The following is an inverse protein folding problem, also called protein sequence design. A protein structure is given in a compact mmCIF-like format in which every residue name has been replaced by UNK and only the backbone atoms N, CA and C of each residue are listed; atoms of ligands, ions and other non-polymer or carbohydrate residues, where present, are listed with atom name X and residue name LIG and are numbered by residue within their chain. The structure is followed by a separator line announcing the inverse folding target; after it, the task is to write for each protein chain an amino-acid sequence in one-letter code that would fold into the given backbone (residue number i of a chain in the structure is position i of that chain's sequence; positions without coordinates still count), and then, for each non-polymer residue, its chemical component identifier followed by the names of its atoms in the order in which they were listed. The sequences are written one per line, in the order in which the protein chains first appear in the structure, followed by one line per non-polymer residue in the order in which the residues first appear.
data_IF_338537011773
#
_entry.id   IF_338537011773
#
_cell.length_a   1.000
_cell.length_b   1.000
_cell.length_c   1.000
_cell.angle_alpha   90.00
_cell.angle_beta   90.00
_cell.angle_gamma   90.00
#
_symmetry.space_group_name_H-M   'P 1'
#
loop_
_entity.id
_entity.type
_entity.pdbx_description
1 polymer ?
#
# COMPACT_ATOMS: atom_id res chain seq x y z
N UNK A 1 2.53 23.10 7.04
CA UNK A 1 3.76 22.94 6.51
C UNK A 1 4.41 22.31 8.47
N UNK A 2 5.00 20.99 8.38
CA UNK A 2 5.00 20.20 9.55
C UNK A 2 6.50 20.81 9.68
N UNK A 3 7.63 21.22 10.80
CA UNK A 3 8.47 21.37 11.07
C UNK A 3 9.45 20.16 11.92
N UNK A 4 9.94 19.28 11.31
CA UNK A 4 11.11 18.08 12.05
C UNK A 4 12.21 18.84 12.82
N UNK A 5 13.11 19.91 12.55
CA UNK A 5 13.59 20.47 12.73
C UNK A 5 15.17 20.20 14.26
N UNK A 6 13.79 19.71 15.53
CA UNK A 6 14.46 19.08 16.61
C UNK A 6 13.78 17.59 17.09
N UNK A 7 13.91 16.74 15.70
CA UNK A 7 13.27 15.40 15.96
C UNK A 7 14.39 14.47 16.80
N UNK A 8 15.26 14.34 16.24
CA UNK A 8 16.70 13.08 16.54
C UNK A 8 17.64 13.59 17.30
N UNK A 9 17.99 14.70 17.96
CA UNK A 9 18.91 14.84 19.16
C UNK A 9 17.91 15.01 20.60
N UNK A 10 18.10 13.56 21.23
CA UNK A 10 17.23 13.08 21.87
C UNK A 10 18.70 12.74 22.99
N UNK A 11 19.46 13.22 23.98
CA UNK A 11 20.31 13.00 24.70
C UNK A 11 19.51 12.89 26.40
N UNK A 12 19.94 11.79 27.09
CA UNK A 12 19.07 11.39 28.29
C UNK A 12 18.73 12.37 29.41
N UNK A 13 19.40 13.93 28.73
CA UNK A 13 19.35 15.29 29.75
C UNK A 13 18.74 15.67 28.96
N UNK A 14 17.75 15.63 28.33
CA UNK A 14 17.01 17.20 27.25
C UNK A 14 15.43 17.02 28.23
N UNK A 15 15.46 17.50 29.59
CA UNK A 15 13.91 17.42 29.99
C UNK A 15 13.56 19.11 30.11
N UNK A 16 12.45 19.08 29.16
CA UNK A 16 12.25 20.31 28.71
C UNK A 16 11.73 20.82 27.63
N UNK A 17 11.63 22.06 27.05
CA UNK A 17 10.75 22.33 25.43
C UNK A 17 11.56 21.58 24.77
N UNK A 18 12.44 21.00 24.48
CA UNK A 18 12.86 19.59 23.73
C UNK A 18 11.96 18.49 23.21
N UNK A 19 11.48 17.98 24.36
CA UNK A 19 11.49 16.83 24.55
C UNK A 19 9.02 17.09 24.16
N UNK A 20 9.07 18.54 24.58
CA UNK A 20 7.54 18.99 23.47
C UNK A 20 7.82 18.80 22.33
N UNK A 21 8.69 19.72 21.87
CA UNK A 21 8.74 19.74 20.25
C UNK A 21 9.00 18.45 19.45
N UNK A 22 9.56 17.36 19.92
CA UNK A 22 9.81 15.95 19.45
C UNK A 22 7.92 14.80 19.71
N UNK A 23 7.35 15.22 20.87
CA UNK A 23 6.54 14.79 21.18
C UNK A 23 5.02 15.49 19.83
N UNK A 24 5.02 16.92 19.55
CA UNK A 24 4.21 17.43 18.78
C UNK A 24 5.18 17.16 16.93
N UNK A 25 6.11 16.52 16.87
CA UNK A 25 6.87 16.45 15.57
C UNK A 25 6.01 15.07 15.44
N UNK A 26 5.89 14.28 16.16
CA UNK A 26 5.61 12.31 16.53
C UNK A 26 3.71 12.69 16.26
N UNK A 27 3.08 13.70 16.81
CA UNK A 27 2.08 13.94 16.71
C UNK A 27 1.34 14.76 15.05
N UNK A 28 2.31 15.45 14.91
CA UNK A 28 2.16 15.84 13.38
C UNK A 28 2.48 14.79 12.11
N UNK A 29 3.60 13.86 13.12
CA UNK A 29 3.80 12.61 11.83
C UNK A 29 2.22 11.77 11.54
N UNK A 30 1.30 11.74 12.29
CA UNK A 30 0.90 10.51 12.60
C UNK A 30 -0.58 11.43 12.01
N UNK A 31 -0.63 12.79 11.59
CA UNK A 31 -1.94 13.96 11.09
C UNK A 31 -1.43 14.31 9.47
N UNK A 32 -0.18 13.83 9.49
CA UNK A 32 0.21 13.79 7.89
C UNK A 32 -0.11 12.92 7.07
N UNK A 33 0.03 13.02 5.59
CA UNK A 33 -0.56 12.39 4.63
C UNK A 33 0.72 12.20 3.81
N UNK A 34 1.54 12.90 3.63
CA UNK A 34 2.87 13.02 3.15
C UNK A 34 3.89 13.50 3.87
N UNK A 35 5.07 13.22 3.76
CA UNK A 35 6.63 13.73 4.03
C UNK A 35 7.43 13.67 3.32
N UNK A 36 8.04 14.95 3.19
CA UNK A 36 9.02 15.20 2.27
C UNK A 36 10.09 15.47 3.42
N UNK A 37 10.81 14.55 2.68
CA UNK A 37 12.35 14.81 3.50
C UNK A 37 13.05 15.32 2.01
N UNK A 38 13.88 16.46 3.30
CA UNK A 38 14.23 17.53 2.77
C UNK A 38 16.21 17.41 2.84
N UNK A 39 16.83 16.40 1.70
CA UNK A 39 18.41 16.55 1.82
C UNK A 39 19.09 17.44 0.96
N UNK A 40 20.40 17.65 1.74
CA UNK A 40 21.46 18.76 1.29
C UNK A 40 22.38 18.04 -0.02
N UNK A 41 22.52 18.99 -1.42
CA UNK A 41 23.07 18.16 -2.43
C UNK A 41 24.48 18.20 -1.73
N UNK A 42 25.07 19.53 -1.20
CA UNK A 42 26.28 19.63 -0.81
C UNK A 42 27.17 18.88 -0.24
N UNK A 43 26.41 18.33 1.02
CA UNK A 43 26.73 17.32 2.08
C UNK A 43 26.69 15.73 1.34
N UNK A 44 25.79 15.64 0.71
CA UNK A 44 25.91 14.30 -0.55
C UNK A 44 27.16 14.47 -1.28
N UNK A 45 27.09 15.42 -1.77
CA UNK A 45 28.31 15.17 -2.87
C UNK A 45 29.58 15.28 -2.17
N UNK A 46 29.86 15.71 -0.64
CA UNK A 46 30.89 15.75 -0.03
C UNK A 46 30.89 14.24 0.79
N UNK A 47 29.55 13.79 1.07
CA UNK A 47 30.32 12.79 1.98
C UNK A 47 30.14 11.46 1.52
N UNK A 48 29.72 11.46 0.32
CA UNK A 48 29.82 10.27 -0.57
C UNK A 48 27.99 9.17 -0.12
N UNK A 49 27.56 9.63 0.92
CA UNK A 49 26.68 9.23 1.05
C UNK A 49 24.84 9.94 1.06
N UNK A 50 23.74 9.46 0.11
CA UNK A 50 22.59 10.45 0.00
C UNK A 50 22.18 10.78 1.30
N UNK A 51 22.02 10.08 2.19
CA UNK A 51 21.01 10.13 3.63
C UNK A 51 21.97 9.72 4.67
N UNK A 52 21.65 10.56 5.94
CA UNK A 52 22.61 10.46 7.09
C UNK A 52 21.76 9.68 7.80
N UNK A 53 22.14 9.31 8.57
CA UNK A 53 21.80 7.64 9.78
C UNK A 53 20.05 8.06 10.35
N UNK A 54 20.40 9.68 10.67
CA UNK A 54 18.88 10.74 11.06
C UNK A 54 18.07 9.89 10.31
N UNK A 55 17.92 10.82 8.89
CA UNK A 55 17.21 10.94 7.65
C UNK A 55 16.68 9.63 7.42
N UNK A 56 17.45 8.23 7.38
CA UNK A 56 16.66 7.16 7.05
C UNK A 56 16.02 6.65 8.25
N UNK A 57 16.46 7.05 9.42
CA UNK A 57 15.64 6.56 10.80
C UNK A 57 14.01 7.16 10.36
N UNK A 58 14.09 8.71 9.96
CA UNK A 58 13.07 9.34 9.12
C UNK A 58 11.98 8.61 8.47
N UNK A 59 13.10 8.25 7.30
CA UNK A 59 12.31 8.15 6.15
C UNK A 59 11.30 6.59 6.46
N UNK A 60 12.42 5.72 7.10
CA UNK A 60 11.83 4.70 8.00
C UNK A 60 10.51 4.35 8.21
N UNK A 61 10.43 5.50 9.78
CA UNK A 61 9.17 5.54 10.35
C UNK A 61 8.03 5.99 9.57
N UNK A 62 8.44 6.82 8.30
CA UNK A 62 7.19 7.56 7.54
C UNK A 62 6.81 6.15 6.97
N UNK A 63 7.91 5.43 6.66
CA UNK A 63 7.09 4.06 5.52
C UNK A 63 6.29 3.47 6.68
N UNK A 64 6.57 2.79 7.87
CA UNK A 64 5.77 2.33 8.63
C UNK A 64 4.55 2.66 8.76
N UNK A 65 4.45 3.88 8.90
CA UNK A 65 2.63 4.48 9.38
C UNK A 65 2.08 4.44 8.39
N UNK A 66 2.80 4.26 7.26
CA UNK A 66 2.09 4.08 5.82
C UNK A 66 1.91 5.33 4.93
N UNK A 67 2.78 6.51 5.57
CA UNK A 67 2.65 7.99 4.74
C UNK A 67 3.46 7.67 3.47
N UNK A 68 2.94 8.71 2.42
CA UNK A 68 3.60 8.84 1.30
C UNK A 68 5.42 9.83 1.67
N UNK A 69 6.14 9.16 0.87
CA UNK A 69 7.44 9.24 1.02
C UNK A 69 8.20 10.33 -0.21
N UNK A 70 8.26 11.36 0.03
CA UNK A 70 9.03 12.35 -1.30
C UNK A 70 10.31 13.18 -0.62
N UNK A 71 11.07 12.35 -1.73
CA UNK A 71 12.20 12.59 -1.63
C UNK A 71 13.12 14.36 -1.98
N UNK A 72 13.39 15.26 -1.71
CA UNK A 72 13.92 16.73 -2.00
C UNK A 72 15.25 16.58 -2.26
N UNK A 73 16.05 16.98 -2.89
CA UNK A 73 17.53 17.30 -2.68
C UNK A 73 17.51 18.81 -3.08
N UNK A 74 17.94 19.33 -2.12
CA UNK A 74 17.83 20.99 -1.73
C UNK A 74 19.31 21.54 -2.54
N UNK A 75 19.87 22.52 -2.95
CA UNK A 75 21.19 23.40 -3.29
C UNK A 75 21.96 22.99 -3.95
N UNK A 76 21.10 22.49 -5.24
CA UNK A 76 21.59 22.16 -6.55
C UNK A 76 22.45 22.53 -7.36
N UNK A 77 22.06 23.93 -7.35
CA UNK A 77 23.05 24.66 -7.23
C UNK A 77 24.73 25.09 -7.29
N UNK A 78 24.95 24.04 -6.03
CA UNK A 78 26.34 24.17 -5.54
C UNK A 78 27.30 23.36 -6.66
N UNK A 79 26.20 22.41 -7.26
CA UNK A 79 26.99 21.10 -7.84
C UNK A 79 27.14 21.80 -9.80
N UNK A 80 28.63 21.62 -9.84
CA UNK A 80 29.08 21.72 -11.39
C UNK A 80 29.06 20.57 -11.82
N UNK A 81 28.98 20.60 -13.18
CA UNK A 81 29.59 19.68 -14.11
C UNK A 81 29.32 17.98 -13.92
N UNK A 82 30.22 16.81 -13.66
CA UNK A 82 30.45 15.75 -13.27
C UNK A 82 29.76 15.57 -11.67
N UNK A 83 29.77 16.53 -10.68
CA UNK A 83 29.42 15.96 -9.71
C UNK A 83 27.60 16.33 -9.71
N UNK A 84 27.12 16.93 -10.40
CA UNK A 84 25.54 17.76 -10.75
C UNK A 84 25.08 16.05 -11.21
N UNK A 85 25.67 15.59 -12.46
CA UNK A 85 25.53 14.11 -12.66
C UNK A 85 25.15 12.78 -12.56
N UNK A 86 26.34 12.95 -11.13
CA UNK A 86 26.67 12.25 -10.61
C UNK A 86 25.56 11.87 -9.09
N UNK A 87 25.44 13.13 -8.62
CA UNK A 87 24.00 13.02 -7.54
C UNK A 87 22.42 12.84 -8.17
N UNK A 88 22.23 13.45 -9.72
CA UNK A 88 21.48 12.97 -10.10
C UNK A 88 21.20 11.35 -10.46
N UNK A 89 22.13 10.42 -10.86
CA UNK A 89 21.86 9.14 -11.03
C UNK A 89 22.08 8.18 -9.31
N UNK A 90 23.14 8.73 -8.47
CA UNK A 90 23.33 7.92 -7.28
C UNK A 90 22.39 8.18 -6.35
N UNK A 91 21.71 9.64 -6.27
CA UNK A 91 20.57 9.11 -5.22
C UNK A 91 19.42 8.36 -4.90
N UNK A 92 18.18 8.07 -6.30
CA UNK A 92 17.26 7.60 -6.41
C UNK A 92 17.97 5.77 -6.26
N UNK A 93 19.31 5.59 -6.93
CA UNK A 93 19.55 4.35 -6.49
C UNK A 93 20.01 3.82 -4.89
N UNK A 94 20.68 5.00 -4.40
CA UNK A 94 21.02 5.04 -2.90
C UNK A 94 20.28 4.84 -2.08
N UNK A 95 18.91 5.69 -2.54
CA UNK A 95 17.51 6.08 -1.90
C UNK A 95 16.94 3.89 -2.06
N UNK A 96 16.61 3.63 -2.71
CA UNK A 96 16.41 2.25 -2.99
C UNK A 96 17.07 1.24 -2.24
N UNK A 97 18.16 1.29 -2.41
CA UNK A 97 19.02 0.40 -1.83
C UNK A 97 18.82 1.03 -0.20
N UNK A 98 18.92 1.75 0.80
CA UNK A 98 18.36 2.08 2.11
C UNK A 98 17.05 1.88 2.47
N UNK A 99 16.17 2.30 1.82
CA UNK A 99 14.56 1.83 1.74
C UNK A 99 14.17 0.77 0.95
N UNK A 100 14.44 -0.83 1.26
CA UNK A 100 13.85 -1.74 0.04
C UNK A 100 12.59 -1.58 0.15
N UNK A 101 12.01 -1.26 1.25
CA UNK A 101 10.47 -1.84 1.72
C UNK A 101 9.41 -0.48 0.57
N UNK A 102 10.10 0.17 0.12
CA UNK A 102 9.23 1.28 -1.10
C UNK A 102 10.12 1.40 -2.18
N UNK A 103 9.66 0.35 -3.23
CA UNK A 103 9.95 0.68 -4.41
C UNK A 103 9.64 2.22 -5.02
N UNK A 104 10.41 3.20 -5.80
CA UNK A 104 9.78 3.95 -6.44
C UNK A 104 9.35 5.46 -5.94
N UNK A 105 10.69 5.74 -5.20
CA UNK A 105 10.35 6.75 -4.14
C UNK A 105 10.49 7.96 -4.99
N UNK A 106 9.94 8.78 -5.88
CA UNK A 106 9.58 9.85 -6.24
C UNK A 106 11.12 11.10 -5.53
N UNK A 107 12.02 11.23 -6.53
CA UNK A 107 13.33 12.13 -5.94
C UNK A 107 12.90 13.55 -6.90
N UNK A 108 13.15 14.80 -5.68
CA UNK A 108 12.89 16.51 -6.81
C UNK A 108 14.16 16.88 -6.37
N UNK A 109 14.62 17.43 -7.34
CA UNK A 109 15.91 18.38 -7.88
C UNK A 109 15.55 19.60 -7.60
N UNK A 110 15.86 20.70 -6.67
CA UNK A 110 15.06 22.16 -6.74
C UNK A 110 16.62 22.96 -5.80
N UNK A 111 16.55 23.63 -6.31
CA UNK A 111 17.45 25.11 -5.90
C UNK A 111 16.48 26.29 -4.89
N UNK A 112 16.38 26.18 -3.48
CA UNK A 112 15.77 26.83 -3.21
C UNK A 112 16.18 28.29 -3.34
N UNK A 113 17.63 28.39 -3.35
CA UNK A 113 18.13 29.78 -3.50
C UNK A 113 17.93 30.64 -4.81
N UNK A 114 17.36 29.74 -5.75
CA UNK A 114 17.37 29.91 -6.84
C UNK A 114 15.56 30.37 -8.08
N UNK A 115 15.44 29.69 -6.50
CA UNK A 115 13.43 29.39 -6.31
C UNK A 115 13.38 28.15 -7.45
N UNK A 116 14.13 27.50 -8.29
CA UNK A 116 13.94 26.72 -9.68
C UNK A 116 13.38 24.87 -8.46
N UNK A 117 12.61 24.40 -9.42
CA UNK A 117 11.75 23.43 -9.21
C UNK A 117 10.90 23.80 -7.93
N UNK A 118 10.35 24.71 -7.55
CA UNK A 118 9.18 24.78 -6.41
C UNK A 118 7.86 24.01 -6.86
N UNK A 119 7.68 24.33 -8.43
CA UNK A 119 6.44 23.93 -8.60
C UNK A 119 6.47 22.51 -8.93
N UNK A 120 7.66 21.40 -9.51
CA UNK A 120 7.95 20.29 -9.59
C UNK A 120 7.63 19.97 -8.44
N UNK A 121 7.93 20.31 -7.21
CA UNK A 121 7.96 19.52 -5.69
C UNK A 121 6.65 19.97 -5.75
N UNK A 122 5.64 20.82 -5.62
CA UNK A 122 3.97 20.81 -5.35
C UNK A 122 3.39 20.22 -5.95
N UNK A 123 3.81 19.83 -7.63
CA UNK A 123 3.09 18.78 -8.68
C UNK A 123 3.50 17.37 -7.91
N UNK A 124 4.12 16.96 -7.67
CA UNK A 124 5.07 15.94 -7.01
C UNK A 124 4.04 15.15 -6.07
N UNK A 125 4.16 16.54 -4.55
CA UNK A 125 3.42 15.93 -3.63
C UNK A 125 1.43 15.56 -3.56
N UNK A 126 1.08 16.56 -4.55
CA UNK A 126 -0.34 16.45 -5.59
C UNK A 126 -0.14 14.95 -6.01
N UNK A 127 0.54 15.05 -6.56
CA UNK A 127 0.52 13.26 -7.66
C UNK A 127 0.93 12.17 -7.02
N UNK A 128 1.60 12.27 -5.74
CA UNK A 128 1.83 11.44 -4.66
C UNK A 128 0.87 11.31 -4.18
N UNK A 129 -0.34 12.27 -3.46
CA UNK A 129 -1.31 12.47 -2.61
C UNK A 129 -2.63 11.72 -3.58
N UNK A 130 -2.81 11.78 -4.36
CA UNK A 130 -3.88 11.25 -5.61
C UNK A 130 -3.46 9.66 -5.52
N UNK A 131 -2.35 9.11 -5.98
CA UNK A 131 -2.24 7.60 -5.99
C UNK A 131 -2.04 7.28 -4.35
N UNK A 132 -1.57 8.20 -3.34
CA UNK A 132 -2.06 7.57 -2.13
C UNK A 132 -3.40 7.31 -1.15
N UNK A 133 -4.52 8.03 -2.23
CA UNK A 133 -5.57 8.24 -2.17
C UNK A 133 -6.28 7.15 -3.19
N UNK A 134 -6.11 6.28 -3.99
CA UNK A 134 -6.27 5.67 -4.60
C UNK A 134 -7.33 4.20 -4.32
N UNK A 135 -8.18 4.03 -4.87
CA UNK A 135 -9.01 3.11 -4.92
C UNK A 135 -9.50 2.11 -5.78
N UNK A 136 -9.19 1.10 -5.95
CA UNK A 136 -8.98 -0.05 -6.89
C UNK A 136 -10.65 -0.33 -6.49
N UNK A 137 -10.73 -1.04 -7.73
CA UNK A 137 -12.39 -1.99 -7.71
C UNK A 137 -11.82 -2.95 -7.58
N UNK A 138 -13.08 -3.88 -6.63
CA UNK A 138 -12.52 -5.46 -6.49
C UNK A 138 -13.04 -5.78 -7.29
N UNK A 139 -13.58 -5.65 -8.66
CA UNK A 139 -13.36 -6.76 -10.14
C UNK A 139 -12.09 -6.21 -10.96
N UNK A 140 -11.46 -4.85 -10.72
CA UNK A 140 -10.29 -4.40 -11.36
C UNK A 140 -9.22 -5.50 -10.71
N UNK A 141 -9.22 -5.38 -9.23
CA UNK A 141 -8.20 -6.21 -8.12
C UNK A 141 -8.44 -8.19 -8.58
N UNK A 142 -9.44 -8.43 -8.69
CA UNK A 142 -9.49 -9.99 -9.08
C UNK A 142 -9.08 -10.52 -10.36
N UNK A 143 -9.26 -9.56 -11.40
CA UNK A 143 -9.44 -9.51 -12.89
C UNK A 143 -7.67 -9.50 -12.65
N UNK A 144 -6.81 -8.41 -12.21
CA UNK A 144 -5.54 -8.27 -11.91
C UNK A 144 -5.17 -9.56 -11.06
N UNK A 145 -5.01 -9.71 -10.38
CA UNK A 145 -4.77 -11.54 -9.97
C UNK A 145 -4.66 -12.55 -10.30
N UNK A 146 -5.78 -12.75 -11.13
CA UNK A 146 -6.17 -13.88 -12.18
C UNK A 146 -4.40 -14.31 -13.13
N UNK A 147 -4.97 -12.63 -13.21
CA UNK A 147 -3.46 -12.48 -14.76
C UNK A 147 -2.07 -12.52 -13.85
N UNK A 148 -2.22 -12.32 -13.12
CA UNK A 148 -1.14 -12.34 -12.16
C UNK A 148 -0.44 -13.79 -11.63
N UNK A 149 -1.73 -14.15 -10.85
CA UNK A 149 -1.59 -15.79 -10.73
C UNK A 149 -0.87 -16.86 -12.03
N UNK A 150 -1.66 -16.66 -13.36
CA UNK A 150 -1.31 -17.28 -14.49
C UNK A 150 -0.10 -17.04 -14.93
N UNK A 151 0.95 -15.69 -14.74
CA UNK A 151 2.14 -15.88 -14.89
C UNK A 151 3.19 -16.17 -14.11
N UNK A 152 3.11 -16.18 -12.94
CA UNK A 152 3.41 -17.17 -11.78
C UNK A 152 3.43 -18.39 -11.51
N UNK A 153 4.27 -19.45 -11.35
CA UNK A 153 4.22 -20.70 -11.30
C UNK A 153 4.00 -20.77 -9.77
N UNK A 154 2.71 -20.72 -9.49
CA UNK A 154 2.57 -21.59 -8.46
C UNK A 154 2.51 -22.97 -8.54
N UNK A 155 2.62 -23.43 -9.46
CA UNK A 155 2.56 -25.10 -9.16
C UNK A 155 4.04 -25.61 -9.07
N UNK A 156 3.46 -26.15 -7.85
CA UNK A 156 4.23 -27.81 -7.59
C UNK A 156 3.75 -28.11 -6.19
N UNK A 157 3.22 -27.37 -5.31
CA UNK A 157 2.80 -27.60 -4.13
C UNK A 157 1.61 -27.91 -3.45
N UNK A 158 0.91 -29.22 -3.81
CA UNK A 158 -0.68 -29.39 -3.25
C UNK A 158 -1.23 -28.38 -2.31
N UNK A 159 0.13 -28.29 -1.63
CA UNK A 159 -0.34 -27.38 0.12
C UNK A 159 -0.36 -26.55 0.27
N UNK A 160 0.47 -25.54 -1.00
CA UNK A 160 0.28 -24.37 -0.57
C UNK A 160 -0.78 -23.04 -0.27
N UNK A 161 -0.74 -22.13 0.36
CA UNK A 161 -2.35 -21.51 0.51
C UNK A 161 -2.61 -20.80 -1.21
N UNK A 162 -3.39 -20.93 -1.44
CA UNK A 162 -4.10 -20.16 -2.94
C UNK A 162 -4.94 -18.93 -1.89
N UNK A 163 -4.40 -17.84 -2.91
CA UNK A 163 -5.21 -16.48 -2.77
C UNK A 163 -6.62 -16.85 -3.46
N UNK A 164 -7.50 -16.91 -3.06
CA UNK A 164 -8.82 -16.88 -3.51
C UNK A 164 -9.42 -15.69 -4.55
N UNK A 165 -9.39 -14.40 -3.67
CA UNK A 165 -9.91 -13.26 -3.93
C UNK A 165 -9.08 -11.76 -3.28
N UNK A 166 -9.03 -10.68 -4.02
CA UNK A 166 -8.17 -9.55 -2.98
C UNK A 166 -9.16 -8.26 -3.19
N UNK A 167 -8.98 -7.69 -2.30
CA UNK A 167 -9.47 -6.70 -2.06
C UNK A 167 -9.28 -5.20 -1.08
N UNK A 168 -9.69 -3.89 -1.65
CA UNK A 168 -8.90 -3.15 -0.96
C UNK A 168 -9.87 -2.48 0.18
N UNK A 169 -9.43 -2.69 1.79
CA UNK A 169 -10.21 -2.16 2.76
C UNK A 169 -10.16 -0.93 3.17
N UNK A 170 -8.83 -0.22 3.38
CA UNK A 170 -8.81 0.95 3.39
C UNK A 170 -7.98 1.69 2.37
N UNK A 171 -7.99 3.16 1.89
CA UNK A 171 -7.31 4.03 0.67
C UNK A 171 -6.08 4.53 1.46
N UNK A 172 -6.41 4.73 2.70
CA UNK A 172 -5.22 5.91 3.61
C UNK A 172 -5.00 5.12 4.49
N UNK A 173 -3.50 4.80 4.63
CA UNK A 173 -2.99 3.76 3.38
C UNK A 173 -3.56 2.87 2.43
N UNK A 174 -3.18 2.46 1.60
CA UNK A 174 -3.69 1.14 0.77
C UNK A 174 -3.78 0.38 1.23
N UNK A 175 -4.42 -0.14 1.88
CA UNK A 175 -4.64 -1.57 2.75
C UNK A 175 -5.52 -2.40 1.86
N UNK A 176 -4.73 -3.48 1.47
CA UNK A 176 -5.11 -4.71 1.24
C UNK A 176 -5.30 -6.14 2.11
N UNK A 177 -6.62 -6.48 1.45
CA UNK A 177 -6.82 -8.21 1.87
C UNK A 177 -6.78 -9.31 1.01
N UNK A 178 -5.75 -9.76 1.30
CA UNK A 178 -5.68 -11.40 0.83
C UNK A 178 -6.59 -12.34 1.07
N UNK A 179 -7.22 -13.18 0.19
CA UNK A 179 -8.24 -14.30 1.08
C UNK A 179 -6.94 -15.75 0.57
N UNK A 180 -7.59 -16.49 1.95
CA UNK A 180 -6.65 -17.42 1.43
C UNK A 180 -7.65 -18.48 1.93
N UNK A 181 -7.10 -19.67 1.13
CA UNK A 181 -8.17 -20.87 1.20
C UNK A 181 -7.83 -21.77 2.28
N UNK A 182 -6.75 -21.89 2.61
CA UNK A 182 -6.08 -22.46 3.62
C UNK A 182 -5.68 -21.68 4.96
N UNK A 183 -5.26 -22.20 6.77
CA UNK A 183 -4.92 -21.43 7.50
C UNK A 183 -3.85 -21.32 7.59
N UNK A 184 -3.16 -21.93 6.39
CA UNK A 184 -1.55 -21.37 6.39
C UNK A 184 -1.29 -20.18 5.63
N UNK A 185 -0.38 -19.22 6.50
CA UNK A 185 -0.15 -17.78 5.47
C UNK A 185 0.73 -18.06 4.36
N UNK A 186 0.45 -17.48 3.56
CA UNK A 186 1.39 -16.77 2.53
C UNK A 186 3.04 -16.66 3.08
N UNK A 187 3.52 -17.30 2.10
CA UNK A 187 5.33 -16.93 2.40
C UNK A 187 5.50 -15.68 2.28
N UNK A 188 6.82 -14.76 2.93
CA UNK A 188 6.92 -13.59 2.55
C UNK A 188 7.73 -13.06 1.54
N UNK A 189 7.95 -13.99 0.56
CA UNK A 189 8.51 -13.82 -0.65
C UNK A 189 7.33 -13.61 -1.37
N UNK A 190 6.10 -14.80 -1.26
CA UNK A 190 5.10 -13.98 -2.45
C UNK A 190 4.25 -13.08 -1.76
N UNK A 191 4.12 -12.74 -1.11
CA UNK A 191 3.58 -11.25 -0.33
C UNK A 191 4.48 -10.03 -1.21
N UNK A 192 5.97 -10.01 -1.30
CA UNK A 192 6.96 -9.14 -1.74
C UNK A 192 6.49 -9.26 -2.83
N UNK A 193 6.22 -10.32 -3.65
CA UNK A 193 5.81 -10.61 -4.73
C UNK A 193 4.51 -9.74 -5.96
N UNK A 194 3.63 -10.21 -4.44
CA UNK A 194 2.02 -9.60 -4.71
C UNK A 194 2.56 -7.72 -4.74
N UNK A 195 3.43 -7.68 -3.61
CA UNK A 195 3.21 -6.05 -3.37
C UNK A 195 3.79 -5.31 -4.30
N UNK A 196 4.73 -5.99 -5.20
CA UNK A 196 5.79 -5.33 -6.83
C UNK A 196 4.67 -5.55 -7.23
N UNK A 197 4.08 -6.56 -7.71
CA UNK A 197 3.52 -6.53 -9.16
C UNK A 197 2.39 -5.53 -8.57
N UNK A 198 1.67 -5.54 -8.04
CA UNK A 198 0.46 -4.24 -7.19
C UNK A 198 1.07 -3.05 -7.81
N UNK A 199 2.36 -2.76 -7.53
CA UNK A 199 3.17 -1.36 -7.79
C UNK A 199 3.27 -1.31 -9.37
N UNK A 200 3.99 -2.39 -10.47
CA UNK A 200 4.25 -2.04 -11.33
C UNK A 200 2.54 -2.33 -12.00
N UNK A 201 1.78 -2.78 -11.79
CA UNK A 201 0.68 -2.71 -12.96
C UNK A 201 -0.19 -1.66 -12.46
N UNK A 202 -0.42 -1.30 -11.43
CA UNK A 202 -1.28 0.20 -10.60
C UNK A 202 -0.57 1.73 -11.13
N UNK A 203 0.69 1.40 -11.00
CA UNK A 203 1.71 2.39 -10.88
C UNK A 203 1.77 3.36 -9.39
N UNK A 204 1.07 2.26 -8.27
CA UNK A 204 1.66 2.96 -6.97
C UNK A 204 2.98 3.52 -6.55
N UNK A 205 4.05 3.84 -7.36
CA UNK A 205 5.34 3.90 -7.18
C UNK A 205 5.02 4.99 -5.79
N UNK A 206 6.28 4.65 -5.01
CA UNK A 206 7.05 5.46 -3.77
C UNK A 206 5.84 5.20 -2.22
N UNK A 207 4.95 4.49 -2.46
CA UNK A 207 3.70 4.36 -1.65
C UNK A 207 3.62 3.49 -0.82
N UNK A 208 4.05 3.08 0.63
CA UNK A 208 3.74 1.85 0.97
C UNK A 208 2.77 1.53 1.23
N UNK A 209 2.62 0.22 0.84
CA UNK A 209 1.15 -0.58 0.48
C UNK A 209 1.14 -1.87 1.65
N UNK A 210 -0.05 -2.11 2.41
CA UNK A 210 -0.42 -3.30 3.44
C UNK A 210 -1.08 -4.19 2.85
N UNK A 211 -0.35 -5.51 3.29
CA UNK A 211 -1.29 -6.62 2.36
C UNK A 211 -1.27 -7.83 3.76
N UNK A 212 -2.78 -7.59 3.99
CA UNK A 212 -3.12 -8.18 5.32
C UNK A 212 -3.23 -9.41 4.58
N UNK A 213 -3.32 -10.64 5.62
CA UNK A 213 -3.95 -11.91 5.07
C UNK A 213 -5.17 -12.52 6.29
N UNK A 214 -6.33 -12.79 5.44
CA UNK A 214 -7.21 -14.24 6.06
C UNK A 214 -7.21 -15.12 5.81
N UNK A 215 -7.99 -16.16 6.40
CA UNK A 215 -8.45 -17.68 5.97
C UNK A 215 -9.30 -17.52 5.76
N UNK A 216 -9.85 -18.04 4.66
CA UNK A 216 -11.79 -18.04 4.47
C UNK A 216 -11.53 -19.73 4.92
N UNK A 217 -12.58 -20.18 6.28
CA UNK A 217 -13.01 -21.47 6.85
C UNK A 217 -14.04 -21.81 5.77
N UNK A 218 -13.60 -23.23 5.00
CA UNK A 218 -14.15 -24.05 4.08
C UNK A 218 -15.68 -24.39 5.10
N UNK A 219 -16.21 -23.54 5.13
CA UNK A 219 -18.38 -24.34 5.66
C UNK A 219 -17.64 -26.12 4.95
N UNK A 220 -18.04 -26.60 6.41
CA UNK A 220 -17.82 -28.03 5.90
C UNK A 220 -19.66 -28.39 5.28
N UNK A 221 -19.49 -28.52 4.01
CA UNK A 221 -20.57 -28.80 3.66
C UNK A 221 -21.16 -29.92 4.35
N UNK A 222 -22.61 -29.85 4.85
CA UNK A 222 -23.41 -30.54 5.01
C UNK A 222 -23.39 -31.77 4.49
N UNK A 223 -22.82 -33.08 4.36
CA UNK A 223 -22.56 -34.25 4.06
C UNK A 223 -24.31 -35.01 4.07
N UNK A 224 -24.94 -34.74 3.51
CA UNK A 224 -26.58 -35.16 3.43
C UNK A 224 -25.84 -36.49 2.45
N UNK A 225 -25.98 -37.51 3.37
CA UNK A 225 -25.57 -39.18 2.80
C UNK A 225 -26.50 -39.29 2.17
N UNK A 226 -26.33 -39.83 0.80
CA UNK A 226 -27.43 -40.61 -0.08
C UNK A 226 -27.73 -42.07 0.49
N UNK A 227 -28.65 -42.26 0.96
CA UNK A 227 -29.15 -43.58 1.30
C UNK A 227 -29.73 -43.65 0.60
N UNK A 228 -30.28 -44.71 -0.28
CA UNK A 228 -31.32 -45.21 -0.89
C UNK A 228 -32.15 -46.18 -0.13
N UNK A 229 -33.43 -46.27 -1.00
CA UNK A 229 -34.07 -47.88 -0.69
C UNK A 229 -35.14 -47.56 0.86
N UNK A 230 -36.21 -47.57 0.53
CA UNK A 230 -37.50 -48.41 0.41
C UNK A 230 -38.60 -47.47 0.17
N UNK A 231 -39.49 -48.44 -1.04
CA UNK A 231 -40.93 -48.50 -0.93
C UNK A 231 -41.96 -48.61 -0.19
N UNK A 232 -43.01 -48.69 0.36
CA UNK A 232 -43.78 -49.41 -0.51
C UNK A 232 -44.84 -48.13 -0.93
N UNK A 233 -45.04 -48.91 -2.52
CA UNK A 233 -46.96 -48.80 -2.61
C UNK A 233 -48.39 -48.14 -1.83
N UNK A 234 -49.12 -47.44 -2.91
CA UNK A 234 -50.63 -47.64 -3.17
C UNK A 234 -51.04 -46.51 -3.03
N UNK A 235 -52.14 -46.01 -3.67
CA UNK A 235 -53.21 -45.53 -4.22
C UNK A 235 -53.70 -43.98 -3.51
N UNK A 236 -54.16 -43.95 -4.45
CA UNK A 236 -55.65 -42.85 -4.67
C UNK A 236 -55.61 -41.10 -4.62
N UNK A 237 -55.35 -40.26 -6.04
CA UNK A 237 -56.33 -39.25 -6.54
C UNK A 237 -57.27 -39.09 -5.62
N UNK A 238 -56.93 -38.03 -5.57
CA UNK A 238 -58.15 -36.72 -5.65
C UNK A 238 -58.16 -35.56 -6.16
N UNK A 239 -58.42 -34.94 -7.63
CA UNK A 239 -58.40 -33.97 -7.86
C UNK A 239 -59.81 -32.76 -7.51
N UNK A 240 -59.56 -31.47 -7.17
CA UNK A 240 -61.04 -31.33 -7.05
C UNK A 240 -60.15 -29.43 -7.31
N UNK A 241 -60.99 -29.08 -8.56
CA UNK A 241 -60.78 -27.81 -9.25
C UNK A 241 -62.24 -27.28 -8.55
N UNK A 242 -62.02 -26.07 -8.36
CA UNK A 242 -62.96 -24.80 -8.64
C UNK A 242 -62.53 -23.45 -7.54
N UNK A 243 -62.33 -22.29 -8.18
CA UNK A 243 -63.17 -21.08 -9.00
C UNK A 243 -63.62 -20.89 -8.07
N UNK A 244 -63.47 -19.12 -7.63
CA UNK A 244 -64.21 -17.92 -7.62
C UNK A 244 -63.32 -16.73 -7.68
N UNK A 245 -63.16 -15.80 -8.56
CA UNK A 245 -63.13 -14.43 -8.63
C UNK A 245 -62.94 -13.61 -7.41
N UNK A 246 -62.59 -12.85 -7.15
CA UNK A 246 -62.85 -11.43 -8.17
C UNK A 246 -61.76 -10.76 -8.04
N UNK A 247 -61.24 -9.98 -9.20
CA UNK A 247 -60.38 -8.74 -9.69
C UNK A 247 -61.28 -7.23 -9.27
N UNK A 248 -60.57 -6.66 -8.44
CA UNK A 248 -60.88 -4.68 -8.26
C UNK A 248 -59.78 -4.41 -8.30
N UNK A 249 -59.20 -3.21 -9.54
CA UNK A 249 -58.80 -2.27 -9.68
C UNK A 249 -60.29 -1.66 -10.08
N UNK A 250 -59.88 -0.17 -9.31
CA UNK A 250 -59.24 0.83 -9.48
C UNK A 250 -59.98 2.18 -8.81
N UNK A 251 -59.04 3.44 -8.90
CA UNK A 251 -59.45 5.14 -8.64
C UNK A 251 -59.67 5.08 -7.27
N UNK A 252 -58.83 6.03 -6.81
CA UNK A 252 -58.44 7.72 -7.16
C UNK A 252 -57.63 8.09 -6.56
#
# INVERSE_FOLDING_TARGET
MVDTAGWLHRTKQDRGAASLSIMQTRKNLMRAHIVALVLDAEEIAKDGRSMKHDEVVIARRAVEEGLGLIVIVNKMDLLKGKLYERVIKAVPEEIQTVIPQVTGIPVVFVSALEGKGRTAVMRQVIDTYETWCLRLSIACLNHWLRKVMSRHSWKDQAAQPKVKYFTQVKARPPTFVAFVSSKAKLSDTDLRFLTRSLKEDFNLGGIPIRIMQRSVARSAGVSSGTSKSSQPTGKLVERVVSDKRTILTEAT
#
